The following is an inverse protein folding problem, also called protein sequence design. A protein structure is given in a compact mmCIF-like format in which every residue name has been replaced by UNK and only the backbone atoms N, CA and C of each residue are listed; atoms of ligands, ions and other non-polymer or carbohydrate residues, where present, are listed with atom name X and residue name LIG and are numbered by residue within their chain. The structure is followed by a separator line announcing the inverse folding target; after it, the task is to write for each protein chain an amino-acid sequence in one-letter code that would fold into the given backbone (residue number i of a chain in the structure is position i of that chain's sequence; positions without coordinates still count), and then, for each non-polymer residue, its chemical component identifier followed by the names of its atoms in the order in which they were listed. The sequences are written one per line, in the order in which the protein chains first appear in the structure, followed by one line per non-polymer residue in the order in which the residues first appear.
data_IF_901037691110
#
_entry.id   IF_901037691110
#
_cell.length_a   1.000
_cell.length_b   1.000
_cell.length_c   1.000
_cell.angle_alpha   90.00
_cell.angle_beta   90.00
_cell.angle_gamma   90.00
#
_symmetry.space_group_name_H-M   'P 1'
#
loop_
_entity.id
_entity.type
_entity.pdbx_description
1 polymer ?
#
# COMPACT_ATOMS: atom_id res chain seq x y z
N UNK A 1 15.47 11.99 -5.07
CA UNK A 1 14.27 12.18 -4.35
C UNK A 1 14.72 12.29 -2.98
N UNK A 2 14.49 13.23 -1.98
CA UNK A 2 14.90 13.65 -0.38
C UNK A 2 14.44 12.91 -0.21
N UNK A 3 15.05 12.46 1.29
CA UNK A 3 14.61 11.02 2.24
C UNK A 3 13.44 11.13 2.67
N UNK A 4 12.68 12.33 2.93
CA UNK A 4 10.79 12.03 3.56
C UNK A 4 9.98 11.51 2.08
N UNK A 5 10.91 12.03 1.25
CA UNK A 5 9.95 11.07 -0.13
C UNK A 5 10.33 9.78 -0.29
N UNK A 6 11.61 9.06 0.11
CA UNK A 6 11.70 7.40 0.13
C UNK A 6 11.35 7.20 1.06
N UNK A 7 10.91 7.54 1.94
CA UNK A 7 9.91 7.10 3.28
C UNK A 7 8.69 6.97 3.16
N UNK A 8 7.91 8.23 2.74
CA UNK A 8 6.57 7.70 2.33
C UNK A 8 6.37 6.94 1.21
N UNK A 9 7.43 6.82 -0.13
CA UNK A 9 7.51 5.66 -0.77
C UNK A 9 7.19 3.98 -0.56
N UNK A 10 8.38 3.95 0.46
CA UNK A 10 8.42 2.67 1.31
C UNK A 10 7.24 2.77 2.46
N UNK A 11 6.51 3.40 2.70
CA UNK A 11 5.24 3.45 3.75
C UNK A 11 4.16 2.79 2.73
N UNK A 12 4.20 3.46 1.14
CA UNK A 12 3.24 2.69 0.86
C UNK A 12 3.52 2.03 0.25
N UNK A 13 4.43 1.28 -0.16
CA UNK A 13 4.81 -0.33 -1.01
C UNK A 13 4.17 -1.09 0.26
N UNK A 14 5.05 -0.92 1.53
CA UNK A 14 4.88 -1.93 2.54
C UNK A 14 3.19 -1.98 2.95
N UNK A 15 1.90 -0.99 3.29
CA UNK A 15 0.66 -0.86 3.02
C UNK A 15 0.03 -1.76 2.25
N UNK A 16 0.61 -1.40 0.56
CA UNK A 16 0.62 -2.05 -0.40
C UNK A 16 0.12 -3.50 -0.50
N UNK A 17 1.67 -3.73 0.53
CA UNK A 17 2.00 -5.35 0.20
C UNK A 17 1.39 -5.84 1.83
N UNK A 18 0.70 -5.49 2.48
CA UNK A 18 -0.23 -5.41 3.82
C UNK A 18 -1.53 -5.57 3.44
N UNK A 19 -1.92 -5.26 2.47
CA UNK A 19 -3.03 -5.28 1.90
C UNK A 19 -2.86 -6.17 0.67
N UNK A 20 -2.17 -6.56 -0.13
CA UNK A 20 -1.86 -7.83 -0.78
C UNK A 20 -2.01 -9.04 0.31
N UNK A 21 -1.42 -9.33 1.20
CA UNK A 21 -1.03 -10.49 1.84
C UNK A 21 -2.55 -10.34 2.77
N UNK A 22 -3.13 -9.15 3.20
CA UNK A 22 -4.53 -9.58 4.28
C UNK A 22 -5.71 -9.66 3.64
N UNK A 23 -5.99 -9.66 2.01
CA UNK A 23 -6.77 -10.00 0.76
C UNK A 23 -6.42 -11.44 0.49
N UNK A 24 -5.30 -12.01 0.55
CA UNK A 24 -4.96 -13.30 0.17
C UNK A 24 -5.30 -14.40 1.32
N UNK A 25 -5.06 -13.74 2.86
CA UNK A 25 -5.51 -14.46 3.82
C UNK A 25 -6.85 -14.64 3.79
N UNK A 26 -7.73 -13.88 4.12
CA UNK A 26 -8.57 -13.46 3.75
C UNK A 26 -9.79 -14.49 3.16
N UNK A 27 -9.23 -14.58 1.58
CA UNK A 27 -9.72 -15.40 1.04
C UNK A 27 -9.82 -17.31 1.07
N UNK A 28 -8.88 -17.28 2.15
CA UNK A 28 -8.95 -18.89 2.93
C UNK A 28 -9.39 -18.60 4.46
N UNK A 29 -9.72 -17.34 4.91
CA UNK A 29 -10.07 -17.58 6.40
C UNK A 29 -11.12 -18.20 7.03
N UNK A 30 -11.16 -19.12 8.53
CA UNK A 30 -11.53 -19.29 8.79
C UNK A 30 -12.64 -18.10 9.67
N UNK A 31 -14.13 -18.37 10.41
CA UNK A 31 -15.06 -17.89 10.65
C UNK A 31 -14.77 -16.66 11.31
N UNK A 32 -13.75 -17.18 12.37
CA UNK A 32 -13.42 -16.62 13.56
C UNK A 32 -12.38 -15.64 12.85
N UNK A 33 -12.17 -15.60 12.25
CA UNK A 33 -10.53 -14.47 11.23
C UNK A 33 -11.63 -13.69 10.60
N UNK A 34 -12.34 -13.07 10.07
CA UNK A 34 -13.41 -13.10 9.32
C UNK A 34 -13.08 -11.48 9.26
N UNK A 35 -13.49 -11.23 10.27
CA UNK A 35 -13.40 -9.92 10.86
C UNK A 35 -12.53 -9.13 10.99
N UNK A 36 -11.15 -10.17 11.79
CA UNK A 36 -10.17 -9.48 11.74
C UNK A 36 -9.42 -8.95 10.30
N UNK A 37 -9.46 -9.90 9.46
CA UNK A 37 -8.82 -9.41 8.46
C UNK A 37 -9.99 -8.42 7.14
N UNK A 38 -10.87 -8.53 7.81
CA UNK A 38 -11.90 -7.28 7.04
C UNK A 38 -11.33 -6.06 7.66
N UNK A 39 -10.90 -6.03 8.98
CA UNK A 39 -10.52 -4.65 9.45
C UNK A 39 -8.89 -4.41 9.05
N UNK A 40 -8.11 -5.40 8.60
CA UNK A 40 -6.71 -5.31 8.30
C UNK A 40 -7.27 -4.38 6.90
N UNK A 41 -8.26 -5.09 5.96
CA UNK A 41 -8.21 -5.07 4.67
C UNK A 41 -8.58 -3.35 4.29
N UNK A 42 -9.84 -3.27 5.40
CA UNK A 42 -10.28 -1.59 5.67
C UNK A 42 -8.99 -0.59 6.24
N UNK A 43 -8.23 -0.95 7.22
CA UNK A 43 -7.25 -0.20 7.59
C UNK A 43 -6.29 0.32 6.71
N UNK A 44 -5.54 -0.85 5.58
CA UNK A 44 -4.91 -0.78 5.13
C UNK A 44 -5.24 0.36 4.12
N UNK A 45 -6.71 0.27 3.12
CA UNK A 45 -7.19 0.97 2.20
C UNK A 45 -7.14 2.33 2.40
N UNK A 46 -7.32 2.59 3.73
CA UNK A 46 -7.62 3.56 4.62
C UNK A 46 -6.19 4.69 4.66
N UNK A 47 -5.43 3.90 5.02
CA UNK A 47 -3.64 4.31 4.90
C UNK A 47 -3.10 4.72 3.61
N UNK A 48 -3.17 3.79 2.88
CA UNK A 48 -2.74 3.82 1.33
C UNK A 48 -3.29 5.40 0.68
N UNK A 49 -4.63 5.71 1.04
CA UNK A 49 -5.66 6.50 0.39
C UNK A 49 -4.80 7.78 1.21
N UNK A 50 -4.56 8.00 2.27
CA UNK A 50 -4.12 8.91 3.52
C UNK A 50 -2.31 9.04 2.79
N UNK A 51 -1.82 8.13 2.31
CA UNK A 51 -0.43 8.36 2.00
C UNK A 51 -0.61 8.64 0.29
N UNK A 52 -1.05 8.61 -0.19
CA UNK A 52 -1.71 9.11 -1.81
C UNK A 52 -2.10 10.32 -1.55
N UNK A 53 -2.32 10.69 -0.83
CA UNK A 53 -3.00 12.36 -0.28
C UNK A 53 -1.98 12.74 -0.15
N UNK A 54 -1.34 12.72 1.10
CA UNK A 54 0.07 13.31 1.52
C UNK A 54 1.18 13.71 0.41
N UNK A 55 1.47 12.56 -0.71
CA UNK A 55 2.14 13.00 -2.09
C UNK A 55 2.30 13.65 -2.47
N UNK A 56 0.51 13.87 -2.78
CA UNK A 56 0.06 14.52 -3.71
C UNK A 56 -0.04 16.39 -3.07
N UNK A 57 -0.04 16.28 -1.75
CA UNK A 57 0.17 17.47 -0.95
C UNK A 57 1.50 18.57 -0.94
N UNK A 58 2.33 17.40 -0.86
CA UNK A 58 3.66 17.71 -0.84
C UNK A 58 4.46 18.29 -2.04
N UNK A 59 3.53 18.06 -2.99
CA UNK A 59 4.53 18.83 -4.26
C UNK A 59 4.84 17.80 -5.31
N UNK A 60 4.93 16.52 -4.53
CA UNK A 60 6.11 15.25 -4.89
C UNK A 60 5.56 14.75 -6.39
N UNK A 61 7.21 14.93 -7.48
CA UNK A 61 7.25 14.71 -8.13
C UNK A 61 6.08 13.99 -9.16
N UNK A 62 5.46 13.71 -9.99
CA UNK A 62 5.21 12.68 -11.08
C UNK A 62 5.95 11.19 -11.04
N UNK A 63 7.30 11.76 -10.56
CA UNK A 63 8.79 10.83 -11.03
C UNK A 63 8.12 9.78 -9.41
N UNK A 64 7.58 10.16 -8.57
CA UNK A 64 7.00 9.60 -7.54
C UNK A 64 6.20 8.36 -7.72
N UNK A 65 5.47 8.55 -8.64
CA UNK A 65 4.17 7.98 -9.05
C UNK A 65 4.70 6.53 -10.07
N UNK A 66 5.50 7.55 -11.06
CA UNK A 66 6.03 6.74 -12.02
C UNK A 66 6.67 5.32 -11.24
N UNK A 67 7.50 5.93 -10.23
CA UNK A 67 8.63 4.89 -9.48
C UNK A 67 7.67 4.10 -9.11
N UNK A 68 6.74 3.99 -8.02
CA UNK A 68 5.24 2.73 -7.70
C UNK A 68 4.79 2.21 -8.43
N UNK A 69 4.42 2.60 -9.32
CA UNK A 69 3.95 1.88 -10.50
C UNK A 69 5.58 0.91 -11.30
N UNK A 70 6.45 1.20 -11.30
CA UNK A 70 7.15 0.39 -11.74
C UNK A 70 7.58 -0.72 -11.32
N UNK A 71 7.92 -0.24 -9.26
CA UNK A 71 7.87 -1.31 -8.43
C UNK A 71 6.75 -2.20 -8.15
N UNK A 72 5.61 -1.86 -8.59
CA UNK A 72 4.14 -2.69 -8.64
C UNK A 72 4.32 -3.67 -9.19
N UNK A 73 4.95 -3.34 -11.08
CA UNK A 73 4.74 -4.00 -12.51
C UNK A 73 6.25 -4.72 -11.79
N UNK A 74 7.34 -4.81 -11.36
CA UNK A 74 7.85 -5.68 -11.44
C UNK A 74 7.69 -6.66 -10.06
N UNK A 75 7.35 -6.09 -8.94
CA UNK A 75 6.86 -7.07 -8.14
C UNK A 75 5.67 -8.33 -8.31
N UNK A 76 4.30 -7.62 -9.42
CA UNK A 76 3.86 -8.71 -9.92
C UNK A 76 4.73 -9.47 -11.01
N UNK A 77 5.78 -9.49 -11.91
CA UNK A 77 6.22 -10.27 -12.53
C UNK A 77 7.31 -11.23 -12.21
N UNK A 78 7.57 -11.21 -11.00
CA UNK A 78 7.80 -12.34 -10.19
C UNK A 78 7.52 -13.15 -9.58
#
# INVERSE_FOLDING_TARGET
MKENEKKLMQSILQANNDLKVANANFENAEAEMIDYYTYQIKANKAKIDYLIKKVKEEGTNLNMIEQLELKNNITEAI
#
